data_IF_309369184004
#
_entry.id   IF_309369184004
#
_cell.length_a   1.000
_cell.length_b   1.000
_cell.length_c   1.000
_cell.angle_alpha   90.00
_cell.angle_beta   90.00
_cell.angle_gamma   90.00
#
_symmetry.space_group_name_H-M   'P 1'
#
loop_
_entity.id
_entity.type
_entity.pdbx_description
1 polymer ?
#
# COMPACT_ATOMS: atom_id res chain seq x y z
N UNK A 1 17.84 6.72 -30.28
CA UNK A 1 18.68 5.53 -29.14
C UNK A 1 16.98 5.08 -28.57
N UNK A 2 16.71 3.94 -28.66
CA UNK A 2 15.06 3.63 -27.86
C UNK A 2 16.16 3.72 -26.26
N UNK A 3 16.03 3.83 -25.32
CA UNK A 3 16.21 4.15 -24.20
C UNK A 3 15.69 2.28 -22.96
N UNK A 4 16.02 1.42 -23.89
CA UNK A 4 15.17 -0.08 -22.63
C UNK A 4 15.19 -0.14 -21.54
N UNK A 5 16.07 0.82 -21.04
CA UNK A 5 15.56 0.98 -19.50
C UNK A 5 13.79 1.10 -19.35
N UNK A 6 13.89 1.70 -20.30
CA UNK A 6 11.96 2.46 -19.76
C UNK A 6 11.12 1.22 -20.16
N UNK A 7 11.93 0.33 -21.22
CA UNK A 7 10.60 -0.95 -21.26
C UNK A 7 10.13 -1.92 -20.25
N UNK A 8 11.50 -1.33 -19.30
CA UNK A 8 11.20 -2.88 -18.41
C UNK A 8 9.93 -2.71 -17.31
N UNK A 9 9.20 -4.01 -17.18
CA UNK A 9 7.87 -3.62 -16.42
C UNK A 9 8.24 -3.52 -15.00
N UNK A 10 7.36 -2.49 -13.82
CA UNK A 10 7.48 -2.28 -12.89
C UNK A 10 6.35 -2.74 -12.58
N UNK A 11 6.31 -3.75 -11.14
CA UNK A 11 5.03 -3.87 -10.21
C UNK A 11 4.97 -2.74 -9.60
N UNK A 12 3.88 -2.45 -9.27
CA UNK A 12 3.29 -0.88 -8.85
C UNK A 12 2.27 -1.52 -7.82
N UNK A 13 2.58 -1.40 -6.22
CA UNK A 13 1.11 -1.91 -5.61
C UNK A 13 0.79 -0.68 -4.69
N UNK A 14 -0.53 -1.17 -3.88
CA UNK A 14 -0.47 0.22 -3.67
C UNK A 14 -0.98 -0.67 -2.04
N UNK A 15 -0.64 0.12 -1.13
CA UNK A 15 -0.90 -0.72 0.29
C UNK A 15 -1.43 0.45 1.30
N UNK A 16 -2.92 0.21 1.95
CA UNK A 16 -4.01 0.50 2.33
C UNK A 16 -3.83 0.86 3.59
N UNK A 17 -3.60 -0.38 4.21
CA UNK A 17 -3.18 -0.60 5.91
C UNK A 17 -2.96 -1.85 5.70
N UNK A 18 -1.42 -2.15 7.37
CA UNK A 18 -1.30 -3.57 7.65
C UNK A 18 -2.21 -3.40 8.90
N UNK A 19 -2.13 -4.67 9.47
CA UNK A 19 -2.61 -5.67 10.65
C UNK A 19 -1.65 -6.58 11.16
N UNK A 20 -1.46 -6.24 12.55
CA UNK A 20 -0.53 -7.29 12.84
C UNK A 20 -1.83 -7.97 13.86
N UNK A 21 -1.64 -9.77 13.55
CA UNK A 21 -2.54 -10.72 13.99
C UNK A 21 -1.94 -12.11 14.50
N UNK A 22 -2.39 -12.88 15.72
CA UNK A 22 -1.42 -13.70 16.35
C UNK A 22 -2.03 -14.82 15.34
N UNK A 23 -0.82 -16.09 15.44
CA UNK A 23 -1.06 -17.31 13.85
C UNK A 23 -2.51 -17.84 14.66
N UNK A 24 -2.95 -17.84 15.87
CA UNK A 24 -3.86 -18.67 16.09
C UNK A 24 -5.34 -18.00 16.07
N UNK A 25 -5.06 -16.42 15.53
CA UNK A 25 -6.58 -15.44 15.59
C UNK A 25 -6.96 -15.92 14.01
N UNK A 26 -5.37 -16.06 13.14
CA UNK A 26 -5.67 -16.11 11.62
C UNK A 26 -5.92 -17.51 11.17
N UNK A 27 -5.84 -18.85 12.30
CA UNK A 27 -6.12 -20.12 11.59
C UNK A 27 -7.60 -19.90 12.01
N UNK A 28 -8.05 -19.31 13.09
CA UNK A 28 -9.79 -19.53 13.41
C UNK A 28 -10.56 -18.61 12.51
N UNK A 29 -10.09 -17.97 11.25
CA UNK A 29 -10.58 -17.22 10.76
C UNK A 29 -11.51 -18.07 9.71
N UNK A 30 -12.86 -17.98 9.83
CA UNK A 30 -13.57 -18.51 8.98
C UNK A 30 -14.48 -17.35 8.00
N UNK A 31 -15.19 -17.60 7.22
CA UNK A 31 -15.94 -17.24 6.27
C UNK A 31 -16.93 -15.93 6.88
N UNK A 32 -16.22 -14.74 6.95
CA UNK A 32 -17.47 -13.41 7.06
C UNK A 32 -16.28 -13.23 7.95
N UNK A 33 -15.22 -13.44 8.28
CA UNK A 33 -14.13 -12.86 9.73
C UNK A 33 -13.80 -11.48 8.57
N UNK A 34 -13.72 -10.66 9.81
CA UNK A 34 -13.68 -9.23 9.55
C UNK A 34 -11.90 -8.46 10.20
N UNK A 35 -11.29 -8.28 9.19
CA UNK A 35 -9.41 -7.47 10.24
C UNK A 35 -9.52 -6.30 9.84
N UNK A 36 -9.77 -5.60 10.74
CA UNK A 36 -9.24 -4.21 11.08
C UNK A 36 -8.10 -3.93 10.38
N UNK A 37 -8.04 -2.65 9.57
CA UNK A 37 -6.74 -2.41 9.24
C UNK A 37 -6.32 -1.02 10.32
N UNK A 38 -4.88 -0.74 10.26
CA UNK A 38 -4.60 0.67 11.11
C UNK A 38 -4.59 1.61 10.30
N UNK A 39 -5.49 1.75 9.09
CA UNK A 39 -6.14 2.68 7.97
C UNK A 39 -7.31 3.13 7.97
N UNK A 40 -7.27 4.82 8.33
CA UNK A 40 -8.60 4.95 8.33
C UNK A 40 -8.67 5.90 6.93
N UNK A 41 -10.09 6.74 6.57
CA UNK A 41 -10.22 7.01 5.55
C UNK A 41 -9.88 8.36 4.87
N UNK A 42 -8.98 8.89 5.41
CA UNK A 42 -7.86 9.99 5.33
C UNK A 42 -6.50 10.06 5.18
N UNK A 43 -6.30 8.41 5.79
CA UNK A 43 -4.82 8.39 5.88
C UNK A 43 -4.13 8.34 4.68
N UNK A 44 -2.77 8.68 4.52
CA UNK A 44 -2.30 8.46 2.86
C UNK A 44 -2.06 7.37 3.06
N UNK A 45 -1.68 6.46 1.39
CA UNK A 45 -1.59 5.28 1.01
C UNK A 45 -0.05 5.45 1.29
N UNK A 46 0.87 4.42 1.05
CA UNK A 46 1.85 3.72 0.75
C UNK A 46 1.48 3.33 -0.88
N UNK A 47 2.71 3.87 -1.78
CA UNK A 47 2.79 3.49 -3.34
C UNK A 47 4.17 2.90 -3.01
N UNK A 48 4.44 1.63 -3.50
CA UNK A 48 5.45 0.34 -3.70
C UNK A 48 5.27 0.10 -5.31
N UNK A 49 6.65 0.35 -5.29
CA UNK A 49 7.36 -0.30 -6.58
C UNK A 49 8.16 -1.41 -6.71
N UNK A 50 7.97 -2.47 -6.85
CA UNK A 50 8.61 -3.81 -6.83
C UNK A 50 8.79 -3.86 -4.89
N UNK A 51 7.66 -3.94 -4.58
CA UNK A 51 7.81 -3.80 -2.53
C UNK A 51 8.89 -2.68 -2.00
N UNK A 52 9.04 -1.68 -2.71
CA UNK A 52 10.14 -0.64 -2.63
C UNK A 52 8.99 0.59 -2.09
N UNK A 53 9.07 0.95 -0.96
CA UNK A 53 8.30 2.52 -0.72
C UNK A 53 8.68 3.45 -1.92
N UNK A 54 8.01 4.46 -2.35
CA UNK A 54 8.65 5.03 -3.67
C UNK A 54 7.65 6.90 -3.80
N UNK A 55 6.45 6.34 -3.08
CA UNK A 55 5.68 7.56 -2.63
C UNK A 55 4.52 7.27 -1.80
N UNK A 56 4.19 8.57 -1.29
CA UNK A 56 2.71 8.57 -0.94
C UNK A 56 1.27 9.08 -1.15
N UNK A 57 0.46 8.78 -1.28
CA UNK A 57 -0.70 9.05 -1.90
C UNK A 57 -2.09 9.07 -1.06
N UNK A 58 -3.00 10.12 -1.79
CA UNK A 58 -4.39 10.01 -0.97
C UNK A 58 -5.45 9.29 -1.57
N UNK A 59 -5.70 8.81 -1.07
CA UNK A 59 -7.38 7.90 -1.88
C UNK A 59 -8.50 8.89 -2.55
N UNK A 60 -8.57 8.60 -3.77
CA UNK A 60 -9.92 9.53 -3.90
C UNK A 60 -10.86 8.59 -5.11
N UNK A 61 -12.36 8.61 -4.80
CA UNK A 61 -13.01 8.13 -5.30
C UNK A 61 -13.21 9.13 -6.70
N UNK A 62 -13.12 8.40 -7.95
CA UNK A 62 -13.35 8.69 -8.99
C UNK A 62 -14.52 8.11 -9.70
N UNK A 63 -15.68 8.42 -9.72
CA UNK A 63 -16.92 7.57 -10.28
C UNK A 63 -17.14 6.36 -9.48
N UNK A 64 -16.97 5.30 -10.12
CA UNK A 64 -16.94 3.95 -9.46
C UNK A 64 -15.65 3.44 -8.98
N UNK A 65 -14.39 4.02 -9.47
CA UNK A 65 -13.04 3.55 -9.53
C UNK A 65 -12.66 4.08 -8.18
N UNK A 66 -11.61 2.63 -7.63
CA UNK A 66 -10.35 3.88 -6.60
C UNK A 66 -9.39 4.31 -7.68
N UNK A 67 -9.20 5.43 -6.90
CA UNK A 67 -8.15 6.50 -7.32
C UNK A 67 -7.13 6.59 -6.57
N UNK A 68 -5.38 7.29 -7.08
CA UNK A 68 -4.62 7.23 -6.04
C UNK A 68 -3.97 8.80 -6.66
N UNK A 69 -4.21 9.47 -5.83
CA UNK A 69 -3.30 10.91 -6.28
C UNK A 69 -2.25 10.66 -5.46
N UNK A 70 -1.55 10.93 -5.95
CA UNK A 70 -0.23 11.24 -5.56
C UNK A 70 0.74 12.32 -4.61
N UNK A 71 0.83 12.17 -3.27
CA UNK A 71 1.09 13.81 -2.62
C UNK A 71 2.07 14.12 -2.29
N UNK A 72 3.23 12.97 -1.77
CA UNK A 72 4.70 13.33 -1.69
C UNK A 72 5.71 11.84 -2.31
N UNK A 73 6.79 12.47 -2.53
CA UNK A 73 7.75 11.31 -2.56
C UNK A 73 8.18 10.44 -0.76
N UNK A 74 8.06 9.09 -0.99
CA UNK A 74 8.34 8.24 0.45
C UNK A 74 10.05 8.53 0.70
N UNK A 75 9.74 8.17 2.04
CA UNK A 75 11.20 7.79 2.89
C UNK A 75 11.29 6.71 3.20
N UNK A 76 12.53 6.24 2.50
CA UNK A 76 12.06 4.08 2.96
C UNK A 76 12.86 4.18 4.31
N UNK A 77 13.17 5.33 5.01
CA UNK A 77 13.62 4.62 6.72
C UNK A 77 12.21 4.83 7.04
N UNK A 78 10.77 5.70 6.76
CA UNK A 78 9.45 6.21 7.51
C UNK A 78 8.64 5.01 7.16
N UNK A 79 8.70 4.10 5.94
CA UNK A 79 8.42 3.29 5.74
C UNK A 79 8.71 1.50 6.70
N UNK A 80 10.03 1.75 6.76
CA UNK A 80 10.87 0.22 7.85
C UNK A 80 10.71 0.87 8.74
N UNK A 81 10.27 1.73 9.75
CA UNK A 81 10.03 2.11 11.22
C UNK A 81 8.88 1.82 11.56
N UNK A 82 7.79 1.87 10.46
CA UNK A 82 6.39 1.11 10.90
C UNK A 82 5.97 -0.47 10.94
N UNK A 83 7.52 -0.82 10.89
CA UNK A 83 7.58 -2.54 10.82
C UNK A 83 7.55 -3.12 12.27
N UNK A 84 7.99 -2.81 13.45
CA UNK A 84 8.16 -2.61 14.75
C UNK A 84 7.03 -2.36 15.87
#
# INVERSE_FOLDING_TARGET
MSNQVGAVPVEISVLLGRSVLPMAQLLRMGRGAVIPLDAHEHDEVWILANNHPVARGEIQIFEEKISIVVTRQANVYDFMAIGT
#
